data_IF_615543778013
#
_entry.id   IF_615543778013
#
_cell.length_a   1.000
_cell.length_b   1.000
_cell.length_c   1.000
_cell.angle_alpha   90.00
_cell.angle_beta   90.00
_cell.angle_gamma   90.00
#
_symmetry.space_group_name_H-M   'P 1'
#
loop_
_entity.id
_entity.type
_entity.pdbx_description
1 polymer ?
#
# COMPACT_ATOMS: atom_id res chain seq x y z
N UNK A 1 -15.17 14.23 0.90
CA UNK A 1 -13.89 13.62 1.33
C UNK A 1 -13.55 12.43 0.52
N UNK A 2 -14.02 12.50 -0.97
CA UNK A 2 -13.59 11.50 -1.97
C UNK A 2 -12.85 11.98 -3.14
N UNK A 3 -12.29 13.11 -2.85
CA UNK A 3 -11.37 13.91 -3.96
C UNK A 3 -9.81 13.44 -3.70
N UNK A 4 -9.37 13.63 -2.14
CA UNK A 4 -8.14 13.30 -1.87
C UNK A 4 -7.56 11.86 -2.13
N UNK A 5 -8.44 10.83 -2.08
CA UNK A 5 -8.02 9.28 -2.24
C UNK A 5 -7.70 8.95 -3.85
N UNK A 6 -8.74 9.31 -5.02
CA UNK A 6 -8.84 9.57 -5.88
C UNK A 6 -7.57 10.31 -6.82
N UNK A 7 -7.61 11.82 -6.58
CA UNK A 7 -6.32 12.68 -6.95
C UNK A 7 -4.75 11.82 -6.58
N UNK A 8 -4.55 11.46 -5.17
CA UNK A 8 -3.80 10.81 -4.21
C UNK A 8 -3.47 9.79 -5.49
N UNK A 9 -4.11 8.97 -5.79
CA UNK A 9 -4.08 7.48 -6.47
C UNK A 9 -3.39 8.30 -8.27
N UNK A 10 -4.23 8.86 -8.23
CA UNK A 10 -3.89 9.60 -10.37
C UNK A 10 -2.52 9.78 -10.13
N UNK A 11 -2.00 10.70 -9.13
CA UNK A 11 -0.99 11.16 -9.06
C UNK A 11 0.05 10.18 -8.46
N UNK A 12 -0.19 9.50 -7.74
CA UNK A 12 1.37 8.20 -7.78
C UNK A 12 1.15 7.16 -8.45
N UNK A 13 -0.12 7.07 -9.44
CA UNK A 13 -0.04 5.87 -10.49
C UNK A 13 0.33 6.51 -12.01
N UNK A 14 0.08 7.82 -12.10
CA UNK A 14 0.48 8.77 -13.40
C UNK A 14 1.94 8.92 -13.43
N UNK A 15 2.64 9.28 -12.14
CA UNK A 15 4.09 9.90 -12.59
C UNK A 15 4.96 8.45 -12.48
N UNK A 16 4.58 6.99 -12.49
CA UNK A 16 5.55 6.30 -12.20
C UNK A 16 5.47 5.49 -13.49
N UNK A 17 6.78 5.53 -14.28
CA UNK A 17 6.99 4.93 -15.51
C UNK A 17 7.49 4.12 -16.19
N UNK A 18 7.22 2.97 -17.09
CA UNK A 18 7.86 1.53 -16.68
C UNK A 18 7.67 1.14 -15.70
N UNK A 19 8.27 -0.17 -15.60
CA UNK A 19 8.21 -1.55 -14.72
C UNK A 19 7.96 -0.96 -13.34
N UNK A 20 8.33 0.39 -12.62
CA UNK A 20 8.09 0.75 -11.56
C UNK A 20 6.20 1.16 -11.18
N UNK A 21 5.95 1.67 -12.56
CA UNK A 21 4.53 1.71 -12.28
C UNK A 21 4.10 1.00 -12.19
N UNK A 22 4.10 -0.41 -12.51
CA UNK A 22 3.30 -1.34 -12.18
C UNK A 22 3.29 -2.22 -10.61
N UNK A 23 4.90 -1.56 -10.35
CA UNK A 23 4.59 -2.31 -8.93
C UNK A 23 4.32 -0.75 -7.95
N UNK A 24 4.33 0.28 -8.31
CA UNK A 24 3.52 1.61 -7.36
C UNK A 24 2.22 1.17 -7.56
N UNK A 25 1.26 0.61 -8.75
CA UNK A 25 -0.15 0.59 -8.95
C UNK A 25 -0.42 -0.36 -7.95
N UNK A 26 0.11 -1.25 -7.99
CA UNK A 26 -0.24 -2.36 -7.14
C UNK A 26 0.00 -2.49 -5.61
N UNK A 27 1.05 -1.59 -5.36
CA UNK A 27 1.09 -0.86 -3.73
C UNK A 27 0.09 -0.47 -3.13
N UNK A 28 -0.71 0.91 -4.65
CA UNK A 28 -1.50 1.35 -3.83
C UNK A 28 -2.81 1.03 -3.68
N UNK A 29 -2.82 -0.11 -4.74
CA UNK A 29 -4.20 -1.30 -4.40
C UNK A 29 -4.11 -2.06 -3.07
N UNK A 30 -3.03 -2.36 -3.04
CA UNK A 30 -2.67 -2.77 -1.46
C UNK A 30 -2.95 -1.95 0.24
N UNK A 31 -2.69 -0.45 -0.55
CA UNK A 31 -2.46 0.63 1.00
C UNK A 31 -4.46 0.61 0.71
N UNK A 32 -4.83 1.26 -0.32
CA UNK A 32 -6.36 1.00 -0.26
C UNK A 32 -6.92 0.02 0.24
N UNK A 33 -7.27 -1.25 -0.41
CA UNK A 33 -7.39 -3.00 -0.31
C UNK A 33 -7.17 -2.72 1.75
N UNK A 34 -6.35 -2.69 2.24
CA UNK A 34 -6.09 -2.56 3.83
C UNK A 34 -6.67 -1.70 4.82
N UNK A 35 -6.92 -0.26 4.09
CA UNK A 35 -7.18 0.57 4.73
C UNK A 35 -8.66 0.40 5.01
N UNK A 36 -9.43 -0.61 3.36
CA UNK A 36 -11.40 -0.38 4.06
C UNK A 36 -11.04 -1.98 4.93
N UNK A 37 -10.29 -2.69 4.68
CA UNK A 37 -10.56 -3.53 5.97
C UNK A 37 -10.74 -3.54 7.15
N UNK A 38 -9.69 -2.28 7.57
CA UNK A 38 -9.56 -2.07 9.27
C UNK A 38 -10.87 -1.25 9.47
N UNK A 39 -10.96 -0.38 8.12
CA UNK A 39 -12.40 0.40 8.53
C UNK A 39 -13.64 -0.66 8.66
N UNK A 40 -13.43 -1.52 8.14
CA UNK A 40 -14.58 -2.87 8.43
C UNK A 40 -14.57 -3.50 9.43
N UNK A 41 -13.41 -3.57 10.36
CA UNK A 41 -12.51 -4.62 11.38
C UNK A 41 -13.62 -3.39 12.18
N UNK A 42 -12.69 -1.73 12.17
CA UNK A 42 -13.46 -0.98 12.84
C UNK A 42 -15.17 -1.07 13.11
N UNK A 43 -15.95 -0.75 11.77
CA UNK A 43 -17.22 -0.62 11.71
C UNK A 43 -18.25 -2.09 12.64
N UNK A 44 -17.82 -3.34 12.13
CA UNK A 44 -18.00 -4.62 12.56
C UNK A 44 -17.99 -5.34 13.98
N UNK A 45 -16.30 -5.46 14.07
CA UNK A 45 -15.83 -5.97 14.95
C UNK A 45 -15.77 -4.97 16.18
N UNK A 46 -15.58 -3.59 16.13
CA UNK A 46 -15.18 -2.78 16.90
C UNK A 46 -13.82 -2.69 17.32
N UNK A 47 -12.71 -3.28 16.84
CA UNK A 47 -11.25 -3.68 16.63
C UNK A 47 -10.85 -2.23 16.45
N UNK A 48 -10.01 -1.69 16.73
CA UNK A 48 -9.33 -0.30 16.08
C UNK A 48 -7.86 -0.87 16.47
N UNK A 49 -7.18 -1.00 15.30
CA UNK A 49 -5.33 -1.16 15.32
C UNK A 49 -5.00 0.02 15.19
N UNK A 50 -3.70 0.31 16.01
CA UNK A 50 -2.68 1.45 15.89
C UNK A 50 -2.63 1.72 14.50
N UNK A 51 -2.64 2.97 14.09
CA UNK A 51 -1.94 3.59 12.41
C UNK A 51 -0.48 2.56 12.20
N UNK A 52 0.53 2.68 13.45
CA UNK A 52 1.32 2.33 13.19
C UNK A 52 1.36 0.55 12.64
N UNK A 53 0.33 -0.34 13.18
CA UNK A 53 0.02 -1.40 12.74
C UNK A 53 -0.38 -1.75 11.65
N UNK A 54 -1.39 -0.75 10.91
CA UNK A 54 -1.79 -0.86 9.68
C UNK A 54 -0.44 -0.53 8.65
N UNK A 55 -0.03 -0.07 8.93
CA UNK A 55 1.49 0.66 8.34
C UNK A 55 2.11 -0.42 8.10
N UNK A 56 2.59 -1.32 9.49
CA UNK A 56 3.29 -2.33 9.36
C UNK A 56 2.78 -3.73 8.31
N UNK A 57 1.15 -3.89 8.54
CA UNK A 57 0.56 -4.75 8.02
C UNK A 57 0.60 -4.62 6.27
N UNK A 58 0.77 -3.34 6.12
CA UNK A 58 1.09 -2.86 4.01
C UNK A 58 1.99 -3.60 3.92
N UNK A 59 3.32 -2.89 4.49
CA UNK A 59 4.57 -3.00 4.21
C UNK A 59 4.95 -5.00 4.43
N UNK A 60 4.90 -5.72 5.45
CA UNK A 60 4.11 -6.94 5.33
C UNK A 60 3.71 -7.34 4.05
N UNK A 61 2.47 -7.47 3.98
CA UNK A 61 2.10 -7.68 2.54
C UNK A 61 2.38 -7.72 1.22
N UNK A 62 3.03 -6.51 1.01
CA UNK A 62 3.60 -6.15 0.27
C UNK A 62 5.08 -6.89 -0.08
N UNK A 63 5.46 -7.07 1.15
CA UNK A 63 7.15 -7.66 1.26
C UNK A 63 6.70 -9.38 0.31
N UNK A 64 5.29 -9.79 1.33
CA UNK A 64 5.24 -11.07 1.14
C UNK A 64 4.59 -11.35 -0.79
N UNK A 65 3.91 -10.37 -1.00
CA UNK A 65 3.68 -10.08 -2.86
C UNK A 65 4.77 -10.03 -3.45
N UNK A 66 5.81 -9.24 -2.92
CA UNK A 66 7.01 -9.20 -3.56
C UNK A 66 7.71 -10.62 -3.97
N UNK A 67 7.78 -11.27 -2.76
CA UNK A 67 8.45 -12.48 -2.41
C UNK A 67 7.75 -13.82 -3.19
N UNK A 68 6.40 -13.70 -3.10
CA UNK A 68 5.70 -14.87 -3.93
C UNK A 68 5.57 -14.13 -5.56
N UNK A 69 5.20 -12.74 -5.78
CA UNK A 69 5.09 -12.97 -7.42
C UNK A 69 5.91 -11.92 -8.28
N UNK A 70 6.92 -11.27 -7.76
CA UNK A 70 8.20 -10.35 -8.41
C UNK A 70 8.99 -9.87 -7.86
N UNK A 71 10.01 -10.51 -8.30
CA UNK A 71 11.40 -9.68 -7.48
C UNK A 71 11.45 -7.75 -7.77
N UNK A 72 10.62 -7.68 -8.30
CA UNK A 72 10.39 -6.25 -8.49
C UNK A 72 9.56 -5.20 -7.63
N UNK A 73 9.00 -6.00 -6.52
CA UNK A 73 8.17 -4.95 -5.78
C UNK A 73 9.12 -5.10 -4.41
N UNK A 74 10.16 -5.98 -4.32
CA UNK A 74 11.42 -5.93 -3.39
C UNK A 74 11.87 -4.75 -2.87
N UNK A 75 12.58 -4.71 -4.44
CA UNK A 75 13.44 -3.34 -4.87
C UNK A 75 12.69 -2.08 -4.14
N UNK A 76 11.01 -2.15 -4.14
CA UNK A 76 10.85 -0.30 -3.76
C UNK A 76 10.27 -0.70 -2.26
N UNK A 77 10.26 -1.57 -1.31
CA UNK A 77 9.75 -1.75 -0.24
C UNK A 77 11.19 -1.94 0.71
N UNK A 78 12.68 -2.31 0.20
CA UNK A 78 14.10 -2.06 0.86
C UNK A 78 15.22 -0.42 0.43
N UNK A 79 14.01 0.20 -0.10
CA UNK A 79 14.85 1.48 0.02
C UNK A 79 14.69 1.96 1.22
N UNK A 80 15.90 1.49 2.15
CA UNK A 80 15.88 2.45 3.32
C UNK A 80 16.16 4.10 3.02
N UNK A 81 15.46 4.99 3.71
CA UNK A 81 15.84 6.69 3.44
C UNK A 81 17.15 6.47 3.89
N UNK A 82 17.71 7.23 3.49
CA UNK A 82 18.92 7.56 3.67
C UNK A 82 18.75 9.11 4.37
N UNK A 83 19.57 9.30 5.19
CA UNK A 83 19.95 10.41 6.35
C UNK A 83 20.31 11.75 5.03
#
# INVERSE_FOLDING_TARGET
>A
MNVALVDWFDELAGSATNTAAKGTRSLAILVVWTVWCERNAKIFNELEKPIAKIIDDIKDTARLWGAVVAKHLAALVDRRISE
#
